data_IF_636802635354
#
_entry.id   IF_636802635354
#
_cell.length_a   1.000
_cell.length_b   1.000
_cell.length_c   1.000
_cell.angle_alpha   90.00
_cell.angle_beta   90.00
_cell.angle_gamma   90.00
#
_symmetry.space_group_name_H-M   'P 1'
#
loop_
_entity.id
_entity.type
_entity.pdbx_description
1 polymer ?
#
# COMPACT_ATOMS: atom_id res chain seq x y z
N UNK A 1 12.21 -10.51 14.63
CA UNK A 1 11.63 -9.81 13.65
C UNK A 1 10.50 -9.02 13.63
N UNK A 2 9.99 -8.14 13.79
CA UNK A 2 8.25 -8.27 13.82
C UNK A 2 7.72 -8.13 12.54
N UNK A 3 6.52 -8.44 12.36
CA UNK A 3 6.15 -8.43 11.02
C UNK A 3 5.90 -7.29 10.58
N UNK A 4 6.64 -6.87 9.31
CA UNK A 4 5.98 -5.52 8.45
C UNK A 4 5.12 -5.07 8.71
N UNK A 5 4.71 -3.86 8.95
CA UNK A 5 3.15 -3.44 8.34
C UNK A 5 3.17 -3.84 6.76
N UNK A 6 1.96 -3.26 5.97
CA UNK A 6 1.96 -2.91 5.17
C UNK A 6 2.50 -1.79 4.17
N UNK A 7 2.19 -0.55 4.75
CA UNK A 7 3.33 0.26 4.59
C UNK A 7 4.40 0.92 5.14
N UNK A 8 4.99 -0.23 5.79
CA UNK A 8 6.87 -0.39 6.03
C UNK A 8 7.15 -1.12 4.76
N UNK A 9 5.95 -2.43 4.24
CA UNK A 9 6.73 -3.09 3.49
C UNK A 9 6.78 -2.57 1.75
N UNK A 10 5.72 -2.05 1.86
CA UNK A 10 4.94 -1.16 0.60
C UNK A 10 6.73 0.13 0.31
N UNK A 11 6.96 0.50 1.26
CA UNK A 11 8.24 1.47 1.38
C UNK A 11 9.54 0.93 0.50
N UNK A 12 9.99 -0.49 0.66
CA UNK A 12 10.86 -0.89 -0.28
C UNK A 12 10.95 -0.84 -1.32
N UNK A 13 9.10 -0.32 -2.47
CA UNK A 13 9.26 -0.40 -3.76
C UNK A 13 9.04 0.92 -4.21
N UNK A 14 9.60 2.07 -2.88
CA UNK A 14 9.53 3.81 -3.79
C UNK A 14 10.21 3.72 -4.86
N UNK A 15 11.54 3.43 -4.98
CA UNK A 15 12.33 3.27 -6.34
C UNK A 15 11.63 2.66 -8.05
N UNK A 16 11.03 1.99 -7.76
CA UNK A 16 10.31 1.24 -8.73
C UNK A 16 9.71 2.13 -9.65
N UNK A 17 10.06 2.24 -11.13
CA UNK A 17 9.47 3.05 -11.61
C UNK A 17 7.76 2.12 -13.04
N UNK A 18 7.38 1.87 -11.47
CA UNK A 18 5.97 0.86 -11.81
C UNK A 18 4.64 1.58 -10.80
N UNK A 19 3.43 1.47 -11.32
CA UNK A 19 2.28 1.59 -10.30
C UNK A 19 2.83 0.94 -9.01
N UNK A 20 3.01 0.49 -8.54
CA UNK A 20 3.39 0.35 -7.00
C UNK A 20 4.25 1.29 -6.59
N UNK A 21 5.36 1.74 -7.24
CA UNK A 21 6.20 2.70 -6.67
C UNK A 21 5.91 3.50 -6.99
N UNK A 22 4.79 4.50 -7.21
CA UNK A 22 4.09 5.27 -7.65
C UNK A 22 2.73 5.64 -6.35
N UNK A 23 2.47 4.27 -5.89
CA UNK A 23 1.60 4.17 -5.02
C UNK A 23 2.37 4.15 -3.35
N UNK A 24 4.08 3.46 -3.29
CA UNK A 24 4.97 4.00 -2.61
C UNK A 24 5.22 5.37 -2.03
N UNK A 25 5.55 5.89 -2.84
CA UNK A 25 6.05 7.60 -2.61
C UNK A 25 4.55 8.01 -2.66
N UNK A 26 3.68 8.12 -3.06
CA UNK A 26 2.13 8.49 -2.37
C UNK A 26 1.86 8.61 -0.96
N UNK A 27 1.87 6.99 -0.68
CA UNK A 27 1.59 6.76 0.64
C UNK A 27 2.79 7.61 1.20
N UNK A 28 3.99 7.38 1.28
CA UNK A 28 4.78 7.59 2.26
C UNK A 28 4.75 8.94 2.32
N UNK A 29 4.66 10.51 1.15
CA UNK A 29 4.69 11.99 1.48
C UNK A 29 3.48 12.02 1.97
N UNK A 30 2.61 11.18 2.29
CA UNK A 30 1.04 11.04 2.97
C UNK A 30 1.13 11.00 4.77
N UNK A 31 1.00 12.02 5.67
CA UNK A 31 1.14 11.92 6.58
C UNK A 31 -0.21 11.33 7.38
N UNK A 32 -1.40 11.50 6.85
CA UNK A 32 -2.47 10.91 6.99
C UNK A 32 -2.39 9.79 6.63
N UNK A 33 -1.98 9.01 6.14
CA UNK A 33 -2.13 7.58 5.82
C UNK A 33 -2.57 6.65 7.48
N UNK A 34 -3.24 5.74 7.17
CA UNK A 34 -3.63 4.97 8.14
C UNK A 34 -2.58 4.13 8.75
N UNK A 35 -1.94 4.07 10.06
CA UNK A 35 -0.94 3.36 10.34
C UNK A 35 -1.79 1.73 11.03
N UNK A 36 -2.37 0.96 9.55
CA UNK A 36 -3.06 0.09 10.48
C UNK A 36 -2.82 -1.39 9.39
N UNK A 37 -2.86 -2.16 9.80
CA UNK A 37 -3.15 -3.56 8.89
C UNK A 37 -4.04 -4.31 8.78
N UNK A 38 -5.12 -3.40 8.49
CA UNK A 38 -6.81 -3.59 8.30
C UNK A 38 -6.85 -3.38 6.43
N UNK A 39 -7.55 -4.24 6.31
CA UNK A 39 -7.09 -4.36 4.36
C UNK A 39 -8.62 -3.44 4.59
N UNK A 40 -9.62 -3.41 4.75
CA UNK A 40 -10.50 -2.92 4.53
C UNK A 40 -10.18 -1.13 5.25
N UNK A 41 -9.77 -1.07 6.33
CA UNK A 41 -9.46 0.41 6.50
C UNK A 41 -8.74 0.93 5.66
N UNK A 42 -7.49 0.39 5.10
CA UNK A 42 -6.67 1.41 3.85
C UNK A 42 -7.22 1.30 2.70
N UNK A 43 -8.18 -0.21 2.52
CA UNK A 43 -8.98 0.00 1.14
C UNK A 43 -10.12 1.12 0.97
N UNK A 44 -10.96 1.54 2.30
CA UNK A 44 -11.81 2.40 2.19
C UNK A 44 -10.97 4.23 2.39
N UNK A 45 -9.87 4.09 2.90
CA UNK A 45 -8.99 5.34 2.67
C UNK A 45 -8.90 5.57 1.70
N UNK A 46 -8.55 4.66 0.88
CA UNK A 46 -7.53 4.72 -0.62
C UNK A 46 -8.71 5.01 -1.60
N UNK A 47 -9.88 4.12 -1.63
CA UNK A 47 -11.14 4.74 -2.34
C UNK A 47 -12.05 6.01 -1.95
N UNK A 48 -11.40 6.74 -0.71
CA UNK A 48 -11.94 7.99 -0.34
C UNK A 48 -11.01 9.02 -1.18
N UNK A 49 -9.74 8.88 -1.38
CA UNK A 49 -8.97 9.91 -1.70
C UNK A 49 -8.31 9.62 -3.27
N UNK A 50 -8.48 8.19 -3.97
CA UNK A 50 -8.25 7.79 -5.47
C UNK A 50 -9.19 8.48 -6.32
N UNK A 51 -8.75 9.53 -7.22
CA UNK A 51 -9.37 10.22 -8.37
C UNK A 51 -9.73 9.36 -9.70
N UNK A 52 -8.84 7.93 -9.31
CA UNK A 52 -8.73 6.99 -10.48
C UNK A 52 -8.68 5.99 -10.04
N UNK A 53 -9.16 4.94 -10.53
CA UNK A 53 -9.15 3.05 -10.29
C UNK A 53 -8.77 2.37 -10.32
N UNK A 54 -7.39 2.80 -11.26
CA UNK A 54 -6.07 2.16 -11.11
C UNK A 54 -5.29 2.11 -10.13
N UNK A 55 -5.66 3.36 -9.19
CA UNK A 55 -4.88 3.34 -7.84
C UNK A 55 -5.15 2.31 -6.60
N UNK A 56 -6.80 1.75 -7.11
CA UNK A 56 -7.54 0.75 -6.16
C UNK A 56 -6.95 -0.37 -6.37
N UNK A 57 -6.55 -0.53 -8.00
CA UNK A 57 -6.54 -1.65 -8.51
C UNK A 57 -4.80 -2.10 -8.24
N UNK A 58 -4.27 -1.24 -8.40
CA UNK A 58 -2.80 -1.37 -8.01
C UNK A 58 -2.27 -1.63 -6.46
N UNK A 59 -3.49 -1.01 -5.64
CA UNK A 59 -3.38 -1.52 -3.83
C UNK A 59 -3.92 -2.81 -3.73
N UNK A 60 -4.85 -3.30 -4.73
CA UNK A 60 -5.11 -4.64 -4.38
C UNK A 60 -4.18 -6.02 -4.64
N UNK A 61 -3.32 -5.93 -5.76
CA UNK A 61 -2.03 -6.23 -6.48
C UNK A 61 -1.06 -6.10 -5.25
N UNK A 62 -0.77 -5.20 -4.66
CA UNK A 62 0.39 -4.85 -3.66
C UNK A 62 -0.07 -5.75 -2.46
N UNK A 63 -1.55 -5.08 -2.13
CA UNK A 63 -1.83 -6.38 -1.10
C UNK A 63 -1.79 -7.61 -1.20
N UNK A 64 -1.86 -8.81 -2.57
CA UNK A 64 -2.13 -9.91 -2.39
C UNK A 64 -0.70 -10.24 -2.71
N UNK A 65 0.27 -9.11 -3.27
CA UNK A 65 1.62 -9.47 -3.03
C UNK A 65 2.87 -9.00 -1.38
N UNK A 66 2.21 -8.75 -0.48
CA UNK A 66 2.28 -8.40 0.71
C UNK A 66 1.83 -9.83 1.37
N UNK A 67 0.59 -9.92 1.40
CA UNK A 67 0.27 -11.64 1.96
C UNK A 67 1.39 -12.67 1.80
N UNK A 68 1.65 -12.53 0.86
CA UNK A 68 2.26 -13.96 0.26
C UNK A 68 4.34 -13.92 0.68
N UNK A 69 3.90 -12.47 0.93
CA UNK A 69 5.76 -11.99 1.36
C UNK A 69 5.89 -12.67 3.00
N UNK A 70 4.56 -12.43 3.58
CA UNK A 70 4.18 -12.80 4.78
C UNK A 70 4.02 -13.97 5.09
N UNK A 71 5.05 -14.83 5.84
CA UNK A 71 4.86 -16.62 6.15
C UNK A 71 4.21 -16.34 7.22
N UNK A 72 3.38 -17.34 7.00
CA UNK A 72 2.16 -17.55 8.19
C UNK A 72 2.91 -17.93 9.79
#
# INVERSE_FOLDING_TARGET
MGILTFKEWLAHFECVDRPIGDLAKDVKKNDNFPETNDYNELLNYIESSAKHRNVIETFENAWSYYLKDRPD
#
